data_IF_420051205569
#
_entry.id   IF_420051205569
#
_cell.length_a   1.000
_cell.length_b   1.000
_cell.length_c   1.000
_cell.angle_alpha   90.00
_cell.angle_beta   90.00
_cell.angle_gamma   90.00
#
_symmetry.space_group_name_H-M   'P 1'
#
loop_
_entity.id
_entity.type
_entity.pdbx_description
1 polymer ?
#
# COMPACT_ATOMS: atom_id res chain seq x y z
N UNK A 1 53.91 22.83 -48.56
CA UNK A 1 53.96 21.89 -49.68
C UNK A 1 53.39 20.81 -49.35
N UNK A 2 52.24 20.59 -49.56
CA UNK A 2 51.75 20.17 -50.92
C UNK A 2 51.47 18.32 -50.79
N UNK A 3 50.21 17.95 -51.02
CA UNK A 3 49.62 16.96 -51.24
C UNK A 3 49.94 16.00 -52.35
N UNK A 4 49.94 14.19 -52.07
CA UNK A 4 49.52 13.58 -53.01
C UNK A 4 50.02 12.54 -52.91
N UNK A 5 49.76 11.46 -53.01
CA UNK A 5 48.23 11.07 -53.94
C UNK A 5 48.75 8.79 -53.81
N UNK A 6 47.43 8.49 -54.05
CA UNK A 6 47.60 7.04 -54.71
C UNK A 6 47.91 5.92 -53.86
N UNK A 7 47.28 4.66 -53.73
CA UNK A 7 46.40 3.73 -54.34
C UNK A 7 47.07 2.67 -55.35
N UNK A 8 46.82 1.32 -54.61
CA UNK A 8 46.75 0.26 -55.34
C UNK A 8 46.89 -1.26 -54.69
N UNK A 9 46.06 -2.33 -55.05
CA UNK A 9 45.48 -3.15 -55.56
C UNK A 9 45.98 -4.60 -55.96
N UNK A 10 45.50 -5.51 -56.14
CA UNK A 10 44.90 -6.83 -56.13
C UNK A 10 44.74 -7.74 -55.29
N UNK A 11 43.56 -8.71 -55.51
CA UNK A 11 42.34 -8.88 -56.41
C UNK A 11 41.50 -10.19 -55.72
N UNK A 12 40.44 -9.89 -56.34
CA UNK A 12 38.98 -10.92 -56.70
C UNK A 12 39.62 -12.60 -56.47
N UNK A 13 37.91 -13.21 -56.27
CA UNK A 13 37.76 -14.41 -56.46
C UNK A 13 37.94 -15.48 -55.24
N UNK A 14 36.93 -16.65 -54.77
CA UNK A 14 35.31 -17.05 -55.27
C UNK A 14 34.87 -17.92 -54.19
N UNK A 15 33.84 -18.38 -53.82
CA UNK A 15 33.14 -19.32 -53.12
C UNK A 15 33.61 -20.87 -53.35
N UNK A 16 33.56 -21.31 -52.26
CA UNK A 16 33.06 -22.60 -51.88
C UNK A 16 33.06 -22.97 -50.11
N UNK A 17 32.22 -24.09 -49.77
CA UNK A 17 31.85 -24.96 -48.25
C UNK A 17 31.65 -26.06 -48.64
N UNK A 18 31.73 -27.08 -48.37
CA UNK A 18 32.07 -27.86 -47.16
C UNK A 18 33.25 -29.44 -47.35
N UNK A 19 33.39 -30.14 -46.41
CA UNK A 19 32.59 -31.31 -46.02
C UNK A 19 32.59 -31.56 -44.10
N UNK A 20 31.21 -32.04 -43.98
CA UNK A 20 31.05 -32.55 -42.61
C UNK A 20 31.92 -34.15 -42.26
N UNK A 21 32.36 -34.63 -41.01
CA UNK A 21 31.92 -35.86 -40.13
C UNK A 21 32.36 -35.60 -38.89
N UNK A 22 31.51 -36.27 -37.67
CA UNK A 22 32.24 -36.29 -37.00
C UNK A 22 30.82 -36.37 -35.60
N UNK A 23 30.20 -37.03 -35.45
CA UNK A 23 29.23 -37.46 -34.00
C UNK A 23 30.30 -38.10 -32.95
N UNK A 24 29.82 -37.30 -32.07
CA UNK A 24 29.50 -37.77 -30.79
C UNK A 24 28.21 -37.79 -29.91
N UNK A 25 27.08 -37.86 -29.37
CA UNK A 25 25.98 -38.48 -28.98
C UNK A 25 26.11 -38.28 -27.34
N UNK A 26 26.09 -37.43 -26.70
CA UNK A 26 26.20 -37.98 -25.02
C UNK A 26 25.17 -37.18 -24.23
N UNK A 27 23.33 -37.68 -24.66
CA UNK A 27 22.84 -38.02 -23.38
C UNK A 27 22.78 -36.64 -22.30
N UNK A 28 21.64 -36.17 -21.91
CA UNK A 28 20.80 -35.15 -21.01
C UNK A 28 20.62 -36.47 -19.96
N UNK A 29 20.67 -35.61 -18.88
CA UNK A 29 20.15 -35.89 -17.48
C UNK A 29 19.93 -34.74 -16.78
N UNK A 30 18.59 -34.34 -16.31
CA UNK A 30 18.39 -33.04 -15.67
C UNK A 30 18.74 -33.45 -14.36
N UNK A 31 19.41 -32.33 -13.88
CA UNK A 31 20.08 -32.97 -12.34
C UNK A 31 19.72 -31.40 -11.88
N UNK A 32 18.32 -31.49 -11.13
CA UNK A 32 17.86 -30.35 -10.39
C UNK A 32 19.31 -29.33 -9.80
N UNK A 33 19.39 -28.32 -10.48
CA UNK A 33 19.94 -26.55 -9.82
C UNK A 33 18.74 -25.99 -8.97
N UNK A 34 18.12 -26.70 -8.34
CA UNK A 34 17.39 -25.78 -7.20
C UNK A 34 18.40 -24.70 -6.55
N UNK A 35 18.84 -23.80 -7.10
CA UNK A 35 19.82 -22.94 -6.69
C UNK A 35 18.83 -21.76 -5.88
N UNK A 36 18.13 -21.63 -4.82
CA UNK A 36 17.36 -20.71 -3.71
C UNK A 36 18.44 -19.35 -4.17
N UNK A 37 17.23 -19.14 -4.79
CA UNK A 37 17.13 -17.54 -5.12
C UNK A 37 17.48 -16.40 -4.24
N UNK A 38 18.40 -16.33 -3.43
CA UNK A 38 18.30 -15.32 -2.35
C UNK A 38 18.09 -14.23 -2.80
N UNK A 39 17.18 -13.40 -2.04
CA UNK A 39 17.07 -11.92 -2.84
C UNK A 39 18.29 -11.42 -3.08
N UNK A 40 18.66 -10.98 -3.75
CA UNK A 40 20.07 -10.31 -4.51
C UNK A 40 19.86 -8.67 -3.56
N UNK A 41 20.67 -8.27 -2.73
CA UNK A 41 20.08 -6.73 -2.72
C UNK A 41 20.88 -5.83 -3.16
N UNK A 42 20.24 -5.31 -4.34
CA UNK A 42 20.53 -4.64 -5.23
C UNK A 42 21.55 -2.91 -4.37
N UNK A 43 22.84 -2.90 -4.87
CA UNK A 43 23.49 -1.35 -4.45
C UNK A 43 22.54 -0.50 -4.88
N UNK A 44 22.85 0.37 -4.30
CA UNK A 44 22.04 1.85 -5.45
C UNK A 44 23.17 2.57 -5.93
N UNK A 45 22.91 2.73 -7.15
CA UNK A 45 23.29 3.65 -8.02
C UNK A 45 22.92 5.05 -8.22
N UNK A 46 23.24 6.41 -8.09
CA UNK A 46 23.05 7.33 -8.31
C UNK A 46 23.21 7.85 -10.14
N UNK A 47 22.35 8.24 -10.61
CA UNK A 47 21.81 8.39 -12.37
C UNK A 47 21.25 9.60 -12.14
N UNK A 48 21.31 10.51 -13.27
CA UNK A 48 20.25 11.71 -13.48
C UNK A 48 19.13 10.97 -14.21
N UNK A 49 18.03 11.48 -13.76
CA UNK A 49 16.41 11.46 -14.35
C UNK A 49 16.93 11.48 -15.63
N UNK A 50 16.39 10.56 -16.55
CA UNK A 50 16.54 10.44 -18.09
C UNK A 50 15.07 11.50 -18.27
N UNK A 51 15.18 12.57 -19.15
CA UNK A 51 14.22 13.33 -19.40
C UNK A 51 12.80 12.90 -20.50
N UNK A 52 12.08 13.59 -19.79
CA UNK A 52 10.58 12.80 -20.08
C UNK A 52 9.87 14.17 -21.28
N UNK A 53 9.15 13.63 -22.31
CA UNK A 53 8.06 14.27 -22.95
C UNK A 53 6.85 14.00 -23.31
N UNK A 54 6.37 12.75 -22.45
CA UNK A 54 4.66 12.57 -21.97
C UNK A 54 4.13 13.77 -21.18
N UNK A 55 3.26 13.93 -21.28
CA UNK A 55 2.35 15.17 -20.82
C UNK A 55 0.97 13.60 -19.80
N UNK A 56 1.33 13.93 -18.98
CA UNK A 56 -0.03 12.94 -18.10
C UNK A 56 -1.02 13.58 -17.43
N UNK A 57 -1.75 13.18 -17.35
CA UNK A 57 -2.85 13.83 -16.39
C UNK A 57 -3.13 13.53 -15.09
N UNK A 58 -4.31 13.59 -14.47
CA UNK A 58 -4.08 13.53 -13.07
C UNK A 58 -5.05 12.13 -13.43
N UNK A 59 -4.59 11.36 -12.43
CA UNK A 59 -5.34 9.78 -12.19
C UNK A 59 -6.59 9.88 -11.85
N UNK A 60 -7.16 10.36 -12.65
CA UNK A 60 -8.62 10.67 -11.27
C UNK A 60 -9.57 8.94 -11.85
N UNK A 61 -9.61 8.49 -11.24
CA UNK A 61 -11.24 6.98 -11.01
C UNK A 61 -11.95 7.53 -10.74
N UNK A 62 -13.37 7.25 -11.93
CA UNK A 62 -14.53 7.56 -11.69
C UNK A 62 -15.35 6.33 -11.03
N UNK A 63 -16.14 5.98 -10.21
CA UNK A 63 -16.66 5.42 -9.71
C UNK A 63 -18.06 5.27 -9.39
N UNK A 64 -18.90 4.51 -10.12
CA UNK A 64 -20.69 4.46 -9.54
C UNK A 64 -20.66 3.21 -8.59
N UNK A 65 -21.21 3.26 -7.23
CA UNK A 65 -21.11 2.31 -6.59
C UNK A 65 -22.55 1.75 -6.75
N UNK A 66 -22.35 0.43 -6.56
CA UNK A 66 -23.72 -0.71 -7.76
C UNK A 66 -24.99 -0.62 -6.68
N UNK A 67 -25.02 -0.90 -5.36
CA UNK A 67 -25.74 -0.73 -4.43
C UNK A 67 -26.45 0.70 -3.95
N UNK A 68 -25.80 1.14 -3.63
CA UNK A 68 -25.96 3.22 -3.52
C UNK A 68 -26.32 3.99 -4.55
N UNK A 69 -26.04 3.54 -6.14
CA UNK A 69 -25.82 4.66 -7.19
C UNK A 69 -25.78 5.59 -7.17
N UNK A 70 -24.57 5.85 -5.76
CA UNK A 70 -23.54 6.92 -5.75
C UNK A 70 -22.36 7.22 -6.58
N UNK A 71 -22.01 8.12 -6.94
CA UNK A 71 -21.20 9.13 -8.55
C UNK A 71 -20.00 8.93 -6.90
N UNK A 72 -18.75 8.53 -7.39
CA UNK A 72 -17.73 8.72 -6.64
C UNK A 72 -16.33 8.75 -7.41
N UNK A 73 -15.52 10.08 -6.91
CA UNK A 73 -14.39 10.06 -7.91
C UNK A 73 -13.23 10.38 -6.98
N UNK A 74 -11.54 9.48 -6.93
CA UNK A 74 -10.92 9.78 -5.93
C UNK A 74 -9.60 10.56 -6.80
N UNK A 75 -9.39 12.11 -6.43
CA UNK A 75 -8.21 12.61 -6.87
C UNK A 75 -6.56 12.15 -5.62
N UNK A 76 -5.71 11.50 -6.25
CA UNK A 76 -4.70 11.41 -5.37
C UNK A 76 -3.87 12.71 -5.17
N UNK A 77 -3.43 12.97 -3.59
CA UNK A 77 -2.70 14.26 -3.41
C UNK A 77 -1.14 13.86 -3.41
N UNK A 78 -0.49 14.06 -4.59
CA UNK A 78 1.12 13.82 -4.98
C UNK A 78 1.92 14.66 -3.49
N UNK A 79 2.37 13.56 -2.52
CA UNK A 79 3.56 14.49 -1.89
C UNK A 79 4.78 13.74 -2.39
N UNK A 80 6.00 14.97 -1.77
CA UNK A 80 7.25 14.42 -1.77
C UNK A 80 7.66 12.72 -1.83
N UNK A 81 8.34 12.00 -2.29
CA UNK A 81 8.18 10.81 -1.52
C UNK A 81 9.32 11.27 -0.33
N UNK A 82 8.86 10.21 0.95
CA UNK A 82 9.69 10.15 1.94
C UNK A 82 10.87 9.17 1.80
N UNK A 83 11.46 9.04 3.28
CA UNK A 83 13.06 7.92 2.98
C UNK A 83 12.07 6.49 3.04
N UNK A 84 12.90 5.69 2.12
CA UNK A 84 11.93 3.97 2.22
C UNK A 84 10.55 4.10 1.85
N UNK A 85 9.97 5.28 0.82
CA UNK A 85 8.51 5.41 0.85
C UNK A 85 7.62 6.03 1.86
N UNK A 86 8.52 6.06 3.48
CA UNK A 86 7.37 6.48 4.38
C UNK A 86 6.88 7.74 4.10
N UNK A 87 5.68 8.04 3.50
CA UNK A 87 5.50 9.26 3.59
C UNK A 87 3.42 9.05 3.81
N UNK A 88 2.59 10.33 4.00
CA UNK A 88 1.29 10.70 4.18
C UNK A 88 0.91 10.08 2.71
N UNK A 89 0.09 8.74 2.69
CA UNK A 89 -1.02 8.56 1.28
C UNK A 89 -2.34 9.27 1.61
N UNK A 90 -2.03 10.49 0.81
CA UNK A 90 -3.72 11.22 0.86
C UNK A 90 -4.03 11.15 -0.47
N UNK A 91 -5.51 11.55 -0.46
CA UNK A 91 -6.55 11.21 -1.51
C UNK A 91 -7.48 12.34 -1.27
N UNK A 92 -7.54 13.24 -2.63
CA UNK A 92 -9.31 13.82 -1.88
C UNK A 92 -10.26 13.02 -2.30
N UNK A 93 -11.51 12.76 -2.13
CA UNK A 93 -12.19 11.55 -2.25
C UNK A 93 -14.07 12.12 -2.53
N UNK A 94 -14.41 12.26 -3.49
CA UNK A 94 -15.57 12.76 -3.39
C UNK A 94 -16.98 11.86 -3.76
N UNK A 95 -17.80 11.68 -2.96
CA UNK A 95 -19.14 10.98 -3.42
C UNK A 95 -20.79 12.09 -3.19
N UNK A 96 -21.44 11.45 -4.45
CA UNK A 96 -22.18 12.27 -5.08
C UNK A 96 -23.50 12.09 -3.61
N UNK A 97 -23.17 11.39 -2.63
CA UNK A 97 -23.84 11.48 -1.53
C UNK A 97 -23.47 12.11 -0.41
N UNK A 98 -22.20 12.31 -0.56
CA UNK A 98 -21.52 13.27 0.65
C UNK A 98 -22.30 14.89 1.07
N UNK A 99 -21.91 14.90 2.03
CA UNK A 99 -22.39 15.84 3.15
C UNK A 99 -21.59 16.99 2.37
N UNK A 100 -21.62 18.30 3.05
CA UNK A 100 -20.72 19.50 3.18
C UNK A 100 -19.48 19.61 4.15
N UNK A 101 -18.79 19.86 3.55
CA UNK A 101 -17.25 19.71 4.09
C UNK A 101 -15.89 21.29 3.68
N UNK A 102 -15.06 21.30 4.81
CA UNK A 102 -13.83 22.03 4.28
C UNK A 102 -13.49 22.03 2.90
N UNK A 103 -13.83 21.69 2.18
CA UNK A 103 -13.58 20.69 0.46
C UNK A 103 -14.05 21.62 -0.31
N UNK A 104 -15.62 21.22 0.14
CA UNK A 104 -16.87 21.66 -0.51
C UNK A 104 -17.65 20.82 -0.21
N UNK A 105 -19.16 20.40 -0.98
CA UNK A 105 -20.14 19.76 -0.81
C UNK A 105 -19.16 18.12 -1.52
N UNK A 106 -19.62 17.50 -0.58
CA UNK A 106 -19.32 15.58 -1.67
C UNK A 106 -17.77 15.45 -1.16
N UNK A 107 -16.84 16.75 -1.18
CA UNK A 107 -15.46 16.43 -0.97
C UNK A 107 -15.30 15.66 0.42
N UNK A 108 -14.16 14.85 0.69
CA UNK A 108 -13.84 14.80 1.85
C UNK A 108 -12.14 14.31 1.80
N UNK A 109 -11.60 14.32 2.58
CA UNK A 109 -9.75 13.86 2.65
C UNK A 109 -9.92 12.66 3.23
N UNK A 110 -9.20 11.67 2.69
CA UNK A 110 -9.19 10.40 2.97
C UNK A 110 -8.24 9.96 4.01
N UNK A 111 -8.75 10.42 5.62
CA UNK A 111 -7.92 10.53 6.73
C UNK A 111 -8.48 9.20 7.37
N UNK A 112 -7.74 8.19 8.40
CA UNK A 112 -7.96 7.33 9.23
C UNK A 112 -8.59 8.23 10.55
N UNK A 113 -9.28 7.89 10.81
CA UNK A 113 -10.37 8.33 12.27
C UNK A 113 -10.95 7.62 13.11
N UNK A 114 -10.95 7.77 14.28
CA UNK A 114 -12.12 7.04 15.04
C UNK A 114 -13.01 8.47 15.34
N UNK A 115 -14.11 8.29 15.40
CA UNK A 115 -15.59 8.53 15.52
C UNK A 115 -16.14 8.17 16.94
N UNK A 116 -17.17 8.72 17.26
CA UNK A 116 -18.52 8.27 18.17
C UNK A 116 -19.70 8.32 17.30
N UNK A 117 -20.00 6.91 17.32
CA UNK A 117 -21.75 7.00 16.17
C UNK A 117 -22.52 7.79 16.97
N UNK A 118 -23.53 8.29 15.88
CA UNK A 118 -24.42 9.47 16.01
C UNK A 118 -25.48 8.92 15.57
N UNK A 119 -25.73 7.92 14.88
CA UNK A 119 -26.65 7.27 13.85
C UNK A 119 -28.20 6.80 14.39
N UNK A 120 -27.87 6.32 15.48
CA UNK A 120 -28.94 6.01 16.74
C UNK A 120 -28.89 6.86 18.13
N UNK A 121 -28.42 8.06 17.42
CA UNK A 121 -28.27 8.87 18.90
C UNK A 121 -27.54 9.46 19.34
N UNK A 122 -27.71 10.89 19.97
CA UNK A 122 -26.44 11.64 20.95
C UNK A 122 -25.59 10.70 21.81
N UNK A 123 -24.17 10.57 21.66
CA UNK A 123 -23.31 10.01 22.27
C UNK A 123 -23.34 10.41 23.87
N UNK A 124 -23.25 10.14 24.90
CA UNK A 124 -23.59 10.30 26.18
C UNK A 124 -22.18 10.32 27.02
N UNK A 125 -20.32 9.98 26.22
CA UNK A 125 -19.84 10.34 26.93
C UNK A 125 -19.23 9.61 28.21
N UNK A 126 -20.03 8.81 28.33
CA UNK A 126 -20.03 7.67 29.71
C UNK A 126 -18.92 6.94 29.16
N UNK A 127 -17.85 7.18 29.38
CA UNK A 127 -16.72 5.22 28.57
C UNK A 127 -16.80 4.41 29.51
N UNK A 128 -17.10 4.97 30.92
CA UNK A 128 -17.27 3.65 31.84
C UNK A 128 -18.23 2.91 31.79
N UNK A 129 -19.00 3.29 31.21
CA UNK A 129 -20.49 2.33 30.97
C UNK A 129 -20.48 1.85 29.49
N UNK A 130 -20.01 2.51 29.13
CA UNK A 130 -19.75 1.95 27.63
C UNK A 130 -21.17 2.02 26.70
N UNK A 131 -21.56 3.46 27.37
CA UNK A 131 -22.67 4.04 26.58
C UNK A 131 -22.66 4.48 25.21
N UNK A 132 -21.77 4.49 24.39
CA UNK A 132 -21.32 5.08 22.94
C UNK A 132 -20.28 3.86 22.27
N UNK A 133 -20.87 3.98 21.05
CA UNK A 133 -20.56 2.91 20.01
C UNK A 133 -19.12 3.78 19.08
N UNK A 134 -18.04 3.22 18.74
CA UNK A 134 -17.21 4.30 17.85
C UNK A 134 -17.14 3.40 16.61
N UNK A 135 -16.88 4.68 15.52
CA UNK A 135 -16.88 3.73 14.40
C UNK A 135 -15.05 4.15 13.62
N UNK A 136 -14.61 3.27 13.14
CA UNK A 136 -13.56 3.18 12.09
C UNK A 136 -13.07 4.04 11.06
N UNK A 137 -13.06 5.14 10.74
CA UNK A 137 -13.09 5.56 9.45
C UNK A 137 -14.36 5.90 8.79
N UNK A 138 -15.18 6.46 9.78
CA UNK A 138 -16.70 6.61 9.75
C UNK A 138 -17.36 5.30 8.88
N UNK A 139 -17.40 3.97 9.17
CA UNK A 139 -17.30 3.14 7.88
C UNK A 139 -17.72 1.95 9.01
N UNK A 140 -17.14 1.17 9.83
CA UNK A 140 -16.94 0.09 10.87
C UNK A 140 -17.43 0.38 12.14
N UNK A 141 -18.44 -0.42 12.50
CA UNK A 141 -18.45 -0.27 14.17
C UNK A 141 -17.25 -1.13 15.07
N UNK A 142 -16.81 -0.52 15.62
CA UNK A 142 -15.70 -1.18 16.95
C UNK A 142 -16.59 -1.67 17.93
N UNK A 143 -16.04 -2.78 18.29
CA UNK A 143 -16.74 -3.38 19.35
C UNK A 143 -15.48 -3.92 20.51
N UNK A 144 -15.92 -4.01 21.46
CA UNK A 144 -15.15 -4.26 22.50
C UNK A 144 -14.47 -5.62 22.62
N UNK A 145 -13.15 -6.43 22.72
CA UNK A 145 -12.98 -7.37 22.86
C UNK A 145 -12.86 -7.94 24.03
N UNK A 146 -13.61 -8.83 24.49
CA UNK A 146 -13.51 -9.42 25.60
C UNK A 146 -12.30 -10.73 26.06
N UNK A 147 -12.17 -10.60 27.30
CA UNK A 147 -11.15 -11.55 27.95
C UNK A 147 -11.74 -13.05 28.02
N UNK A 148 -11.05 -13.74 27.92
CA UNK A 148 -11.64 -15.59 28.10
C UNK A 148 -13.01 -15.52 28.77
N UNK A 149 -12.40 -15.08 30.23
CA UNK A 149 -13.93 -14.92 30.85
C UNK A 149 -15.36 -14.34 30.34
N UNK A 150 -14.85 -13.63 29.23
CA UNK A 150 -16.39 -12.72 28.99
C UNK A 150 -16.26 -11.60 29.36
N UNK A 151 -15.37 -11.28 30.42
CA UNK A 151 -15.51 -9.74 30.62
C UNK A 151 -14.59 -9.20 29.92
N UNK A 152 -14.72 -7.39 29.73
CA UNK A 152 -13.92 -6.54 28.78
C UNK A 152 -12.74 -6.81 28.90
N UNK A 153 -11.89 -6.91 28.19
CA UNK A 153 -10.28 -6.73 27.87
C UNK A 153 -10.01 -5.24 29.11
N UNK A 154 -8.97 -5.40 29.95
CA UNK A 154 -8.53 -4.24 30.46
C UNK A 154 -7.16 -4.25 30.49
N UNK A 155 -6.52 -3.33 30.34
CA UNK A 155 -4.93 -3.35 30.80
C UNK A 155 -4.26 -2.05 31.75
N UNK A 156 -3.92 -2.28 32.60
CA UNK A 156 -3.59 -1.24 33.58
C UNK A 156 -2.36 -0.91 33.89
N UNK A 157 -1.27 -1.93 32.89
CA UNK A 157 -0.23 -2.78 33.27
C UNK A 157 0.99 -1.66 32.31
N UNK A 158 0.66 -2.05 31.41
CA UNK A 158 1.70 -1.69 29.86
C UNK A 158 1.67 -0.17 30.26
N UNK A 159 0.90 0.63 30.33
CA UNK A 159 1.18 2.03 30.72
C UNK A 159 0.72 2.62 31.95
N UNK A 160 1.27 3.17 32.60
CA UNK A 160 0.93 3.70 33.80
C UNK A 160 0.08 4.29 33.98
N UNK A 161 -1.00 4.60 34.52
CA UNK A 161 -1.72 6.28 34.64
C UNK A 161 -2.84 5.51 33.58
N UNK A 162 -3.23 4.80 32.25
CA UNK A 162 -3.73 4.88 31.85
C UNK A 162 -5.02 3.24 31.47
N UNK A 163 -5.63 3.33 31.35
CA UNK A 163 -6.93 1.77 31.24
C UNK A 163 -6.84 1.57 30.21
N UNK A 164 -6.34 0.22 29.32
CA UNK A 164 -6.61 0.81 28.17
C UNK A 164 -7.71 -0.92 27.70
N UNK A 165 -8.01 -0.41 26.87
CA UNK A 165 -9.07 -1.14 26.23
C UNK A 165 -9.53 -1.56 24.77
N UNK A 166 -9.24 -3.25 24.47
CA UNK A 166 -9.19 -3.29 23.06
C UNK A 166 -10.21 -3.30 22.19
N UNK A 167 -10.19 -3.24 20.71
CA UNK A 167 -11.48 -3.08 20.33
C UNK A 167 -11.16 -3.51 18.89
N UNK A 168 -12.01 -4.10 18.00
CA UNK A 168 -11.94 -4.71 16.42
C UNK A 168 -13.03 -4.31 15.81
N UNK A 169 -13.17 -4.37 14.36
CA UNK A 169 -14.18 -3.68 13.37
C UNK A 169 -15.53 -5.10 13.94
N UNK A 170 -16.52 -4.51 13.73
CA UNK A 170 -18.04 -5.69 13.55
C UNK A 170 -17.45 -6.61 12.56
N UNK A 171 -17.15 -6.07 11.26
CA UNK A 171 -16.94 -6.84 10.12
C UNK A 171 -15.09 -6.73 10.07
N UNK A 172 -14.32 -7.78 10.29
CA UNK A 172 -13.00 -7.66 10.28
C UNK A 172 -12.63 -8.00 8.96
N UNK A 173 -10.97 -7.21 8.33
CA UNK A 173 -10.47 -6.91 7.01
C UNK A 173 -9.16 -6.95 7.64
N UNK A 174 -8.63 -5.95 8.27
CA UNK A 174 -7.18 -5.53 8.45
C UNK A 174 -6.08 -6.63 9.70
N UNK A 175 -7.23 -7.41 10.78
CA UNK A 175 -6.60 -7.92 11.63
C UNK A 175 -5.70 -7.05 12.36
N UNK A 176 -6.21 -5.75 12.30
CA UNK A 176 -5.44 -4.44 13.22
C UNK A 176 -5.58 -5.03 14.81
N UNK A 177 -4.78 -4.29 15.46
CA UNK A 177 -4.79 -3.90 17.09
C UNK A 177 -5.37 -2.83 17.17
N UNK A 178 -6.71 -2.44 17.82
CA UNK A 178 -7.30 -0.93 17.87
C UNK A 178 -7.32 -0.77 19.36
N UNK A 179 -6.79 -0.16 20.12
CA UNK A 179 -6.28 0.09 21.48
C UNK A 179 -7.05 1.78 22.03
N UNK A 180 -7.76 1.46 23.20
CA UNK A 180 -8.11 2.51 23.55
C UNK A 180 -7.77 3.05 24.66
N UNK A 181 -6.75 4.36 25.05
CA UNK A 181 -6.40 4.64 26.09
C UNK A 181 -6.62 5.62 26.73
N UNK A 182 -8.03 5.00 28.25
CA UNK A 182 -8.70 6.24 28.80
C UNK A 182 -8.34 7.41 29.29
N UNK A 183 -8.87 8.22 28.95
CA UNK A 183 -8.54 10.29 29.26
C UNK A 183 -7.42 10.25 28.27
N UNK A 184 -6.78 9.40 27.46
CA UNK A 184 -5.69 10.06 26.60
C UNK A 184 -5.98 9.88 25.17
N UNK A 185 -5.85 9.00 24.05
CA UNK A 185 -6.28 8.73 22.36
C UNK A 185 -6.17 7.18 22.70
N UNK A 186 -6.49 7.44 21.22
CA UNK A 186 -6.59 5.48 20.76
C UNK A 186 -5.27 5.51 20.14
N UNK A 187 -4.91 4.43 19.64
CA UNK A 187 -3.95 3.00 19.11
C UNK A 187 -4.51 2.63 18.06
N UNK A 188 -3.92 2.55 16.99
CA UNK A 188 -4.22 1.62 15.50
C UNK A 188 -2.86 0.90 15.14
N UNK A 189 -2.51 -0.61 15.92
CA UNK A 189 -1.50 -1.11 15.25
C UNK A 189 -1.56 -2.26 13.73
N UNK A 190 -1.34 -1.96 13.11
CA UNK A 190 -0.93 -2.97 11.59
C UNK A 190 -0.53 -4.17 12.33
N UNK A 191 -0.82 -5.02 12.04
CA UNK A 191 -0.28 -6.35 11.86
C UNK A 191 1.14 -6.57 11.11
N UNK A 192 1.87 -7.10 11.59
CA UNK A 192 3.40 -7.51 11.19
C UNK A 192 2.99 -8.71 10.63
N UNK A 193 2.57 -9.00 9.73
CA UNK A 193 2.66 -10.32 8.63
C UNK A 193 4.07 -10.49 8.42
N UNK A 194 4.62 -11.24 9.80
CA UNK A 194 5.76 -11.81 9.62
C UNK A 194 5.52 -13.16 9.54
N UNK A 195 5.26 -13.64 8.29
CA UNK A 195 5.03 -14.88 7.80
C UNK A 195 6.69 -15.58 8.31
N UNK A 196 6.55 -16.53 8.96
CA UNK A 196 7.09 -18.16 9.14
C UNK A 196 6.39 -18.94 8.73
N UNK A 197 6.69 -19.62 7.69
CA UNK A 197 6.00 -20.90 8.03
C UNK A 197 6.95 -22.33 7.81
#
# INVERSE_FOLDING_TARGET
MEETKSKSWAGTTGNSNPPATGHTKNTANPEDSNAEKSPIFTIPSITLPKGGGAIRSIEEKFNADTITGAGSVTVPITTSPGRAGFGPQLSLAYSSGGGNGIFGLGFSLSLPSITRKTDKGIPQYQDADESDVFLLSNAEDLVPVPETNGTRFVDVSSMPGYTIHRYRPRIEGLFSRITHHSMATWELTGDKQTREK
#
